data_IF_087164179609
#
_entry.id   IF_087164179609
#
_cell.length_a   1.000
_cell.length_b   1.000
_cell.length_c   1.000
_cell.angle_alpha   90.00
_cell.angle_beta   90.00
_cell.angle_gamma   90.00
#
_symmetry.space_group_name_H-M   'P 1'
#
loop_
_entity.id
_entity.type
_entity.pdbx_description
1 polymer ?
#
# COMPACT_ATOMS: atom_id res chain seq x y z
N UNK A 1 22.78 20.80 2.21
CA UNK A 1 22.06 21.56 2.75
C UNK A 1 20.58 21.80 2.87
N UNK A 2 20.59 22.43 0.97
CA UNK A 2 19.04 22.31 0.69
C UNK A 2 18.37 21.09 0.65
N UNK A 3 18.75 19.96 0.43
CA UNK A 3 18.20 18.69 -0.11
C UNK A 3 17.23 18.03 1.14
N UNK A 4 18.39 18.26 2.65
CA UNK A 4 17.54 18.07 4.07
C UNK A 4 16.70 19.14 4.58
N UNK A 5 16.60 20.01 4.43
CA UNK A 5 15.51 21.42 4.33
C UNK A 5 14.61 20.65 3.15
N UNK A 6 14.35 20.69 2.63
CA UNK A 6 13.50 19.91 1.44
C UNK A 6 12.54 19.16 2.13
N UNK A 7 13.57 18.13 1.95
CA UNK A 7 12.99 17.15 2.90
C UNK A 7 11.91 17.55 4.29
N UNK A 8 12.81 18.07 4.72
CA UNK A 8 11.91 18.34 6.15
C UNK A 8 10.74 19.47 5.80
N UNK A 9 10.68 20.25 5.39
CA UNK A 9 9.49 21.01 4.44
C UNK A 9 8.19 20.23 3.97
N UNK A 10 9.03 19.34 3.29
CA UNK A 10 7.95 18.26 2.88
C UNK A 10 7.29 17.65 3.48
N UNK A 11 8.07 16.83 4.79
CA UNK A 11 7.44 16.37 5.72
C UNK A 11 7.05 17.03 6.36
N UNK A 12 6.94 18.16 6.61
CA UNK A 12 6.14 19.19 7.78
C UNK A 12 4.60 19.39 6.98
N UNK A 13 4.67 19.36 5.50
CA UNK A 13 3.54 19.56 4.78
C UNK A 13 2.42 18.59 4.64
N UNK A 14 3.30 17.42 4.45
CA UNK A 14 2.47 15.98 4.38
C UNK A 14 1.77 15.55 6.11
N UNK A 15 2.62 16.05 6.75
CA UNK A 15 2.42 15.72 8.39
C UNK A 15 0.68 17.05 8.52
N UNK A 16 0.88 18.29 8.39
CA UNK A 16 -0.02 19.39 8.46
C UNK A 16 -1.41 18.62 7.41
N UNK A 17 -0.86 18.28 6.34
CA UNK A 17 -2.14 17.70 5.54
C UNK A 17 -3.40 16.44 6.10
N UNK A 18 -2.38 15.48 6.65
CA UNK A 18 -2.74 14.50 7.24
C UNK A 18 -3.45 14.75 8.33
N UNK A 19 -2.85 15.83 9.49
CA UNK A 19 -3.83 16.27 10.66
C UNK A 19 -5.39 16.96 10.09
N UNK A 20 -5.28 17.62 8.96
CA UNK A 20 -5.93 17.72 8.63
C UNK A 20 -7.30 17.13 7.66
N UNK A 21 -7.06 16.16 7.35
CA UNK A 21 -8.10 15.14 6.81
C UNK A 21 -7.66 15.02 5.25
N UNK A 22 -6.79 16.02 4.62
CA UNK A 22 -6.64 16.88 3.17
C UNK A 22 -5.54 15.58 2.09
N UNK A 23 -6.64 14.85 2.63
CA UNK A 23 -5.57 13.06 1.52
C UNK A 23 -5.64 13.70 -0.67
N UNK A 24 -6.48 14.83 -0.57
CA UNK A 24 -6.52 14.60 -2.05
C UNK A 24 -4.80 16.15 -2.08
N UNK A 25 -4.83 16.96 -1.06
CA UNK A 25 -3.69 17.48 -1.35
C UNK A 25 -2.62 16.94 -0.94
N UNK A 26 -1.98 15.69 -0.32
CA UNK A 26 -1.17 14.53 -0.15
C UNK A 26 -0.84 13.60 -1.57
N UNK A 27 -2.59 13.36 -2.23
CA UNK A 27 -2.33 12.60 -3.55
C UNK A 27 -1.85 13.48 -4.43
N UNK A 28 -2.04 15.00 -4.58
CA UNK A 28 -1.30 15.96 -5.55
C UNK A 28 0.03 16.33 -4.98
N UNK A 29 0.88 15.96 -4.11
CA UNK A 29 2.08 16.10 -3.63
C UNK A 29 3.12 15.17 -4.39
N UNK A 30 2.48 13.92 -4.55
CA UNK A 30 2.90 13.13 -5.24
C UNK A 30 2.90 12.71 -6.59
N UNK A 31 1.83 13.54 -7.67
CA UNK A 31 1.85 13.64 -8.83
C UNK A 31 2.89 13.62 -9.91
N UNK A 32 3.13 12.90 -10.31
CA UNK A 32 4.30 13.48 -11.75
C UNK A 32 4.43 14.93 -12.27
N UNK A 33 3.15 15.21 -12.87
CA UNK A 33 2.80 16.20 -13.18
C UNK A 33 2.93 18.01 -12.31
N UNK A 34 2.92 17.58 -11.40
CA UNK A 34 3.49 18.82 -10.28
C UNK A 34 4.76 18.88 -10.05
N UNK A 35 5.58 18.04 -10.95
CA UNK A 35 7.02 18.06 -10.51
C UNK A 35 7.96 19.60 -11.63
N UNK A 36 7.49 20.69 -11.12
CA UNK A 36 7.76 21.87 -11.58
C UNK A 36 8.96 22.57 -11.33
N UNK A 37 9.50 21.69 -10.50
CA UNK A 37 11.33 22.57 -10.04
C UNK A 37 12.16 21.52 -9.28
N UNK A 38 12.53 20.33 -9.58
CA UNK A 38 13.02 19.14 -8.91
C UNK A 38 12.68 18.76 -7.44
N UNK A 39 11.81 19.79 -7.29
CA UNK A 39 10.92 19.14 -6.24
C UNK A 39 10.35 17.85 -6.03
N UNK A 40 11.51 16.89 -6.21
CA UNK A 40 11.23 15.01 -6.08
C UNK A 40 10.83 14.59 -4.42
N UNK A 41 9.69 14.78 -3.68
CA UNK A 41 9.40 14.28 -2.01
C UNK A 41 9.08 12.69 -3.44
N UNK A 42 10.42 12.36 -2.70
CA UNK A 42 10.00 10.55 -3.00
C UNK A 42 10.70 9.97 -1.13
N UNK A 43 10.04 9.97 -0.82
CA UNK A 43 10.73 9.20 0.59
C UNK A 43 10.18 7.77 0.82
N UNK A 44 10.67 6.97 0.37
CA UNK A 44 10.29 5.49 0.59
C UNK A 44 9.96 5.16 2.03
N UNK A 45 10.42 6.08 2.92
CA UNK A 45 10.06 5.63 4.49
C UNK A 45 8.30 5.93 4.78
N UNK A 46 8.10 6.79 3.82
CA UNK A 46 6.22 6.98 3.88
C UNK A 46 5.80 6.10 3.05
N UNK A 47 6.16 6.45 1.51
CA UNK A 47 5.05 5.61 0.62
C UNK A 47 6.31 5.17 -0.50
N UNK A 48 6.34 3.90 -1.35
CA UNK A 48 7.19 3.36 -1.99
C UNK A 48 6.31 3.71 -3.16
N UNK A 49 5.20 3.97 -3.40
CA UNK A 49 4.08 4.79 -4.70
C UNK A 49 3.66 5.49 -4.71
N UNK A 50 3.11 6.34 -5.38
CA UNK A 50 2.27 7.73 -5.73
C UNK A 50 1.25 7.45 -6.61
N UNK A 51 0.37 6.64 -5.46
CA UNK A 51 -1.03 6.22 -6.48
C UNK A 51 -1.70 8.09 -6.97
N UNK A 52 -2.79 7.74 -7.83
CA UNK A 52 -3.32 8.85 -8.24
C UNK A 52 -4.94 8.49 -7.55
N UNK A 53 -5.79 9.82 -7.73
CA UNK A 53 -6.93 9.35 -7.46
C UNK A 53 -8.12 8.02 -8.01
N UNK A 54 -7.34 8.35 -9.07
CA UNK A 54 -7.86 6.76 -10.09
C UNK A 54 -7.27 5.75 -9.42
N UNK A 55 -6.32 5.61 -9.26
CA UNK A 55 -5.20 4.17 -8.71
C UNK A 55 -5.97 3.99 -7.43
N UNK A 56 -6.76 4.99 -6.55
CA UNK A 56 -7.59 4.83 -5.27
C UNK A 56 -8.97 3.99 -5.46
N UNK A 57 -9.37 4.54 -6.31
CA UNK A 57 -10.61 4.34 -7.03
C UNK A 57 -10.80 3.14 -7.35
N UNK A 58 -9.58 2.36 -8.50
CA UNK A 58 -9.77 1.05 -8.92
C UNK A 58 -8.94 -0.02 -8.15
N UNK A 59 -8.22 0.42 -7.00
CA UNK A 59 -8.57 -0.66 -5.54
C UNK A 59 -9.67 -0.66 -5.12
N UNK A 60 -10.77 0.60 -5.08
CA UNK A 60 -11.99 0.12 -4.42
C UNK A 60 -12.79 -0.37 -4.92
N UNK A 61 -12.99 -0.63 -6.43
CA UNK A 61 -13.73 -1.22 -7.37
C UNK A 61 -13.28 -2.61 -7.65
N UNK A 62 -12.08 -2.89 -7.50
CA UNK A 62 -11.53 -4.24 -7.24
C UNK A 62 -11.96 -5.17 -6.33
N UNK A 63 -12.20 -4.78 -5.21
CA UNK A 63 -12.36 -5.06 -4.06
C UNK A 63 -13.79 -5.32 -3.68
N UNK A 64 -14.61 -4.11 -4.04
CA UNK A 64 -15.99 -4.23 -3.88
C UNK A 64 -16.70 -5.36 -5.16
N UNK A 65 -16.04 -5.33 -6.07
CA UNK A 65 -16.29 -6.44 -7.06
C UNK A 65 -16.70 -7.48 -6.74
N UNK A 66 -15.45 -8.52 -5.79
CA UNK A 66 -15.01 -9.28 -5.16
C UNK A 66 -15.75 -9.52 -4.09
N UNK A 67 -16.55 -8.51 -3.39
CA UNK A 67 -17.98 -8.43 -2.00
C UNK A 67 -16.90 -8.60 -0.78
N UNK A 68 -15.51 -8.00 -1.66
CA UNK A 68 -14.47 -7.30 -0.31
C UNK A 68 -15.05 -5.86 0.37
N UNK A 69 -15.39 -5.65 1.73
CA UNK A 69 -15.67 -4.22 2.57
C UNK A 69 -14.67 -3.68 3.53
N UNK A 70 -13.45 -4.88 3.00
CA UNK A 70 -12.21 -4.34 3.85
C UNK A 70 -11.19 -4.26 3.12
N UNK A 71 -10.10 -4.05 3.29
CA UNK A 71 -8.60 -4.31 2.62
C UNK A 71 -8.01 -4.64 4.11
N UNK A 72 -6.51 -5.44 3.89
CA UNK A 72 -5.87 -6.12 4.76
C UNK A 72 -4.41 -6.17 4.08
N UNK A 73 -3.78 -4.79 4.48
CA UNK A 73 -2.59 -4.41 3.93
C UNK A 73 -1.25 -4.92 4.99
N UNK A 74 -0.72 -6.12 3.97
CA UNK A 74 0.66 -6.63 4.64
C UNK A 74 2.01 -6.30 4.85
N UNK A 75 2.57 -5.99 5.62
CA UNK A 75 3.81 -5.02 5.46
C UNK A 75 3.22 -3.60 5.15
N UNK A 76 2.20 -2.90 5.42
CA UNK A 76 1.72 -1.55 5.38
C UNK A 76 2.58 -0.45 5.99
N UNK A 77 4.23 -0.79 6.50
CA UNK A 77 5.09 0.48 6.94
C UNK A 77 4.72 1.52 7.64
N UNK A 78 4.18 2.79 7.34
CA UNK A 78 3.65 3.90 7.78
C UNK A 78 2.60 3.71 7.81
N UNK A 79 1.64 3.04 7.11
CA UNK A 79 0.83 3.17 6.81
C UNK A 79 -0.47 4.18 5.77
N UNK A 80 0.56 5.14 5.40
CA UNK A 80 -0.09 6.06 4.63
C UNK A 80 -0.81 6.11 3.09
N UNK A 81 -0.04 4.70 2.99
CA UNK A 81 -1.06 3.95 1.58
C UNK A 81 -2.22 4.23 1.44
N UNK A 82 -1.99 2.99 3.30
CA UNK A 82 -3.74 2.83 3.66
C UNK A 82 -4.65 3.73 4.23
N UNK A 83 -4.23 4.97 4.19
CA UNK A 83 -4.95 6.07 4.94
C UNK A 83 -5.35 6.81 4.05
N UNK A 84 -4.43 6.85 3.10
CA UNK A 84 -5.14 6.81 1.88
C UNK A 84 -6.06 6.30 0.96
N UNK A 85 -6.26 5.14 0.84
CA UNK A 85 -7.02 4.34 0.61
C UNK A 85 -8.27 4.59 1.44
N UNK A 86 -8.46 4.27 2.55
CA UNK A 86 -9.50 4.64 3.58
C UNK A 86 -10.41 6.14 3.44
N UNK A 87 -9.67 7.26 2.91
CA UNK A 87 -10.31 8.12 3.00
C UNK A 87 -10.43 8.38 1.60
N UNK A 88 -10.25 7.90 0.66
CA UNK A 88 -10.34 8.47 -0.62
C UNK A 88 -11.57 7.40 -1.36
N UNK A 89 -11.46 6.12 -0.44
CA UNK A 89 -13.06 4.74 -0.88
C UNK A 89 -13.65 4.71 0.27
N UNK A 90 -13.65 5.24 1.07
CA UNK A 90 -14.68 4.40 2.79
C UNK A 90 -14.09 3.34 2.60
N UNK A 91 -13.71 2.60 2.43
CA UNK A 91 -13.63 1.13 2.83
C UNK A 91 -12.76 0.84 3.84
N UNK A 92 -12.85 -0.03 5.08
CA UNK A 92 -12.10 -0.17 5.77
C UNK A 92 -10.67 -0.85 5.75
N UNK A 93 -9.50 -0.61 6.45
CA UNK A 93 -8.08 -0.56 6.25
C UNK A 93 -7.36 -1.15 6.79
N UNK A 94 -6.83 -2.35 7.33
CA UNK A 94 -6.19 -2.73 8.22
C UNK A 94 -4.93 -2.79 8.34
N UNK A 95 -3.82 -2.38 8.06
CA UNK A 95 -2.30 -2.40 8.22
C UNK A 95 -1.68 -3.81 9.21
N UNK A 96 -0.79 -4.28 8.86
CA UNK A 96 -0.68 -5.66 9.36
C UNK A 96 0.97 -5.63 9.42
N UNK A 97 1.74 -5.25 10.48
CA UNK A 97 3.38 -5.32 10.31
C UNK A 97 4.15 -6.08 11.48
N UNK A 98 5.08 -6.60 10.38
CA UNK A 98 6.14 -7.13 12.00
C UNK A 98 6.69 -6.62 12.66
N UNK A 99 7.53 -5.83 12.69
CA UNK A 99 8.24 -5.16 13.14
C UNK A 99 8.13 -4.08 13.96
N UNK A 100 7.26 -4.63 15.66
CA UNK A 100 7.07 -3.76 16.13
C UNK A 100 8.21 -3.26 17.15
N UNK A 101 9.10 -3.75 17.76
CA UNK A 101 10.00 -2.84 17.80
C UNK A 101 10.87 -1.30 16.72
N UNK A 102 10.89 -1.55 15.84
CA UNK A 102 11.16 -0.36 14.97
C UNK A 102 10.32 0.21 15.24
N UNK A 103 8.66 -0.07 14.32
CA UNK A 103 7.67 1.06 14.27
C UNK A 103 7.16 1.36 15.57
N UNK A 104 7.33 0.95 16.79
CA UNK A 104 7.06 1.61 18.25
C UNK A 104 8.50 2.78 18.74
N UNK A 105 9.57 2.80 17.78
CA UNK A 105 11.29 3.26 18.56
C UNK A 105 10.46 4.42 18.26
N UNK A 106 11.37 5.59 18.77
CA UNK A 106 11.52 6.91 18.86
C UNK A 106 12.17 7.13 17.50
N UNK A 107 12.59 6.27 16.60
CA UNK A 107 13.14 6.60 15.21
C UNK A 107 12.22 6.20 14.06
N UNK A 108 11.14 5.90 13.98
CA UNK A 108 10.12 5.81 12.94
C UNK A 108 9.88 6.45 12.65
N UNK A 109 9.04 6.91 11.17
CA UNK A 109 8.26 8.25 11.28
C UNK A 109 6.83 7.72 11.92
N UNK A 110 5.83 8.95 11.64
CA UNK A 110 4.90 8.61 11.98
C UNK A 110 3.76 7.60 11.54
N UNK A 111 3.19 6.62 12.55
CA UNK A 111 2.20 6.08 11.91
C UNK A 111 0.83 6.65 11.75
N UNK A 112 0.15 6.67 10.12
CA UNK A 112 -1.16 6.66 9.63
C UNK A 112 -2.50 6.72 9.67
N UNK A 113 -2.11 5.45 10.04
CA UNK A 113 -3.34 4.03 10.76
C UNK A 113 -2.58 3.58 11.51
N UNK A 114 -3.40 2.77 12.71
CA UNK A 114 -2.84 2.32 13.77
C UNK A 114 -2.14 0.63 13.02
N UNK A 115 -1.41 0.08 13.96
CA UNK A 115 -0.92 -1.07 13.14
C UNK A 115 -1.53 -1.97 13.90
N UNK A 116 -1.21 -2.86 13.43
CA UNK A 116 -1.68 -4.40 14.03
C UNK A 116 -0.80 -5.08 13.69
N UNK A 117 -0.14 -5.72 14.84
CA UNK A 117 1.47 -6.72 14.61
C UNK A 117 1.34 -8.19 14.06
N UNK A 118 1.90 -8.49 13.23
CA UNK A 118 1.66 -10.28 12.86
C UNK A 118 1.34 -11.10 13.79
N UNK A 119 2.22 -11.30 15.15
CA UNK A 119 1.50 -11.50 16.49
C UNK A 119 -0.26 -11.51 16.74
N UNK A 120 -0.47 -10.37 16.87
CA UNK A 120 -1.47 -10.00 17.20
C UNK A 120 -2.45 -10.66 16.08
N UNK A 121 -2.13 -10.39 15.04
CA UNK A 121 -2.97 -10.45 13.70
C UNK A 121 -3.50 -12.14 13.48
N UNK A 122 -2.48 -12.93 13.94
CA UNK A 122 -2.84 -13.96 13.92
C UNK A 122 -3.46 -15.04 15.07
N UNK A 123 -4.06 -14.26 16.12
CA UNK A 123 -4.96 -14.44 17.24
C UNK A 123 -6.15 -14.13 17.08
N UNK A 124 -6.00 -12.99 16.05
CA UNK A 124 -7.44 -12.03 15.62
C UNK A 124 -8.09 -13.12 14.89
N UNK A 125 -7.35 -14.38 13.77
CA UNK A 125 -7.62 -14.58 12.74
C UNK A 125 -8.07 -13.87 11.38
N UNK A 126 -7.90 -12.69 11.61
CA UNK A 126 -8.32 -11.44 10.72
C UNK A 126 -7.73 -11.73 9.29
N UNK A 127 -6.84 -12.31 9.15
CA UNK A 127 -6.51 -12.93 7.27
C UNK A 127 -7.35 -13.97 7.14
N UNK A 128 -7.96 -14.75 8.05
CA UNK A 128 -8.94 -15.91 7.29
C UNK A 128 -10.61 -14.69 6.96
N UNK A 129 -10.46 -13.65 6.73
CA UNK A 129 -12.24 -13.17 6.88
C UNK A 129 -12.36 -12.94 5.16
N UNK A 130 -13.45 -13.44 4.99
CA UNK A 130 -13.95 -13.96 3.68
C UNK A 130 -14.36 -12.32 2.57
N UNK A 131 -14.72 -11.46 3.36
CA UNK A 131 -15.10 -10.04 3.13
C UNK A 131 -14.12 -9.06 3.19
N UNK A 132 -12.87 -9.49 2.98
CA UNK A 132 -11.53 -8.87 3.17
C UNK A 132 -10.49 -9.13 1.52
N UNK A 133 -10.06 -7.88 0.75
CA UNK A 133 -8.70 -8.50 0.01
C UNK A 133 -7.65 -8.13 0.62
N UNK A 134 -6.75 -9.02 0.23
CA UNK A 134 -5.36 -8.87 0.69
C UNK A 134 -4.15 -7.83 -0.13
N UNK A 135 -3.97 -7.02 0.99
CA UNK A 135 -2.97 -5.83 -0.22
C UNK A 135 -1.14 -6.17 0.31
N UNK A 136 -0.53 -6.30 -0.55
CA UNK A 136 0.63 -6.64 -0.67
C UNK A 136 1.28 -5.20 -1.29
N UNK A 137 1.90 -4.06 -0.63
CA UNK A 137 2.77 -2.99 -1.49
C UNK A 137 4.63 -3.01 -1.06
N UNK A 138 5.00 -3.20 -2.37
CA UNK A 138 6.42 -3.51 -2.22
C UNK A 138 6.74 -4.39 -1.82
N UNK A 139 6.20 -5.59 -0.90
CA UNK A 139 6.76 -6.59 -0.42
C UNK A 139 7.53 -7.64 -0.67
N UNK A 140 8.23 -8.00 -0.08
CA UNK A 140 10.27 -8.37 -0.51
C UNK A 140 10.48 -9.52 0.04
N UNK A 141 9.00 -10.65 0.17
CA UNK A 141 9.33 -11.29 1.15
C UNK A 141 8.90 -12.42 0.74
N UNK A 142 8.84 -13.73 -0.42
CA UNK A 142 7.96 -14.67 -1.61
C UNK A 142 7.41 -16.07 -0.50
N UNK A 143 8.12 -16.32 0.85
CA UNK A 143 8.10 -16.53 1.64
C UNK A 143 7.12 -16.74 2.74
N UNK A 144 7.50 -15.50 3.26
CA UNK A 144 6.07 -15.37 3.98
C UNK A 144 5.12 -14.88 3.21
N UNK A 145 4.51 -14.24 2.21
CA UNK A 145 3.91 -14.13 1.51
C UNK A 145 2.72 -15.72 1.24
N UNK A 146 3.73 -16.47 0.43
CA UNK A 146 2.74 -18.10 1.00
C UNK A 146 2.24 -18.41 1.92
N UNK A 147 3.00 -17.44 2.99
CA UNK A 147 2.57 -18.46 4.42
C UNK A 147 0.95 -17.23 4.69
N UNK A 148 1.07 -16.41 3.99
CA UNK A 148 -0.23 -15.52 4.10
C UNK A 148 -1.50 -16.08 3.26
N UNK A 149 -1.06 -16.57 1.84
CA UNK A 149 -1.90 -16.81 0.74
C UNK A 149 -2.22 -17.83 1.47
N UNK A 150 -2.33 -19.07 2.38
CA UNK A 150 -2.29 -20.00 2.70
C UNK A 150 -3.59 -20.05 4.28
N UNK A 151 -3.27 -19.09 4.73
CA UNK A 151 -4.16 -18.57 5.72
C UNK A 151 -5.46 -18.12 5.29
N UNK A 152 -5.23 -16.67 3.86
CA UNK A 152 -6.49 -16.34 3.40
C UNK A 152 -8.23 -16.58 2.60
N UNK A 153 -8.69 -15.87 3.46
CA UNK A 153 -9.86 -16.67 3.51
C UNK A 153 -10.82 -15.77 2.36
N UNK A 154 -10.11 -14.57 1.85
CA UNK A 154 -10.54 -13.76 0.94
C UNK A 154 -10.56 -13.90 -0.58
N UNK A 155 -11.41 -13.50 -1.67
CA UNK A 155 -11.20 -13.82 -2.93
C UNK A 155 -10.72 -12.58 -3.78
N UNK A 156 -10.03 -11.69 -3.26
CA UNK A 156 -9.50 -10.66 -3.78
C UNK A 156 -7.85 -10.02 -3.26
N UNK A 157 -7.06 -10.53 -4.23
CA UNK A 157 -5.49 -10.08 -3.62
C UNK A 157 -4.86 -9.09 -4.78
N UNK A 158 -4.16 -8.21 -3.66
CA UNK A 158 -3.98 -7.02 -4.77
C UNK A 158 -2.38 -7.09 -4.43
N UNK A 159 -2.08 -7.09 -5.58
CA UNK A 159 -0.10 -6.47 -5.52
C UNK A 159 0.28 -5.27 -6.06
N UNK A 160 0.98 -4.61 -5.55
CA UNK A 160 1.37 -3.35 -6.01
C UNK A 160 3.20 -3.50 -5.84
N UNK A 161 3.52 -3.28 -6.49
CA UNK A 161 5.17 -3.28 -6.82
C UNK A 161 5.55 -2.90 -8.51
N UNK A 162 6.57 -2.67 -8.69
CA UNK A 162 7.47 -2.91 -9.76
C UNK A 162 7.34 -3.61 -11.07
N UNK A 163 6.75 -3.11 -12.42
CA UNK A 163 6.96 -3.38 -13.63
C UNK A 163 7.93 -3.32 -14.18
N UNK A 164 8.28 -4.24 -15.36
CA UNK A 164 9.52 -4.43 -16.43
C UNK A 164 10.28 -2.81 -16.70
N UNK A 165 11.62 -2.33 -16.76
CA UNK A 165 12.19 -1.12 -16.83
C UNK A 165 11.82 -0.83 -15.34
N UNK A 166 11.25 -0.57 -14.26
CA UNK A 166 11.18 0.31 -13.12
C UNK A 166 12.38 -0.05 -12.20
N UNK A 167 13.22 -1.02 -12.48
CA UNK A 167 14.89 -1.05 -11.83
C UNK A 167 14.66 -1.44 -10.51
N UNK A 168 13.85 -2.10 -9.66
CA UNK A 168 13.19 -2.06 -8.09
C UNK A 168 13.10 -3.79 -8.40
N UNK A 169 12.62 -4.44 -7.32
CA UNK A 169 12.58 -5.83 -6.82
C UNK A 169 11.73 -6.01 -5.87
N UNK A 170 10.30 -6.92 -6.02
CA UNK A 170 9.36 -7.24 -5.48
C UNK A 170 9.51 -9.14 -5.24
N UNK A 171 8.88 -9.50 -3.96
CA UNK A 171 8.62 -10.75 -4.36
C UNK A 171 7.84 -10.97 -3.63
N UNK A 172 6.47 -11.38 -4.05
CA UNK A 172 5.92 -11.34 -5.50
C UNK A 172 6.12 -10.32 -6.07
N UNK A 173 6.46 -10.31 -7.76
CA UNK A 173 6.46 -9.09 -8.15
C UNK A 173 4.35 -9.09 -8.66
N UNK A 174 4.33 -8.01 -9.37
CA UNK A 174 2.89 -7.69 -9.71
C UNK A 174 2.47 -8.60 -10.67
N UNK A 175 3.29 -9.15 -11.84
CA UNK A 175 2.30 -9.96 -12.67
C UNK A 175 3.40 -11.45 -12.67
N UNK A 176 4.27 -11.99 -11.97
CA UNK A 176 4.53 -12.90 -12.08
C UNK A 176 4.08 -13.97 -10.74
N UNK A 177 2.58 -14.06 -10.19
CA UNK A 177 2.66 -14.49 -9.06
C UNK A 177 2.59 -16.14 -9.39
N UNK A 178 3.09 -16.94 -8.71
CA UNK A 178 2.96 -18.42 -8.60
C UNK A 178 1.89 -18.96 -7.56
N UNK A 179 0.63 -18.77 -7.91
CA UNK A 179 -0.07 -19.16 -7.08
C UNK A 179 -0.91 -20.42 -8.01
N UNK A 180 -1.82 -21.33 -7.25
CA UNK A 180 -2.48 -21.83 -7.90
C UNK A 180 -4.21 -21.46 -7.49
N UNK A 181 -5.36 -21.62 -8.81
CA UNK A 181 -6.52 -20.91 -8.47
C UNK A 181 -6.06 -19.48 -8.07
N UNK A 182 -5.24 -18.68 -8.53
CA UNK A 182 -5.50 -17.49 -8.91
C UNK A 182 -5.36 -16.76 -10.05
N UNK A 183 -5.94 -15.88 -10.55
CA UNK A 183 -5.79 -15.37 -11.82
C UNK A 183 -5.80 -13.59 -11.63
N UNK A 184 -5.12 -13.41 -12.49
CA UNK A 184 -4.84 -11.57 -12.93
C UNK A 184 -6.43 -11.19 -13.61
N UNK A 185 -6.75 -10.56 -13.29
CA UNK A 185 -8.42 -10.44 -13.41
C UNK A 185 -8.03 -8.30 -13.99
N UNK A 186 -7.22 -8.09 -13.35
CA UNK A 186 -6.70 -6.58 -13.93
C UNK A 186 -5.94 -5.45 -13.35
N UNK A 187 -5.15 -5.03 -14.44
CA UNK A 187 -3.93 -4.03 -13.73
C UNK A 187 -4.29 -2.69 -14.16
N UNK A 188 -3.54 -1.60 -13.10
CA UNK A 188 -3.31 -0.80 -13.75
C UNK A 188 -2.25 0.09 -12.97
N UNK A 189 -2.06 1.14 -14.20
CA UNK A 189 -0.25 1.31 -13.74
C UNK A 189 -0.68 2.88 -12.87
N UNK A 190 0.72 2.84 -11.85
CA UNK A 190 0.57 3.91 -10.94
C UNK A 190 1.23 5.42 -11.85
N UNK A 191 0.61 5.94 -12.24
CA UNK A 191 0.84 7.30 -13.08
C UNK A 191 1.09 6.59 -14.37
N UNK A 192 2.65 7.32 -14.62
CA UNK A 192 3.97 6.88 -15.22
C UNK A 192 4.57 6.65 -15.11
N UNK A 193 4.92 5.69 -13.93
CA UNK A 193 5.73 5.50 -12.82
C UNK A 193 6.46 3.89 -13.23
N UNK A 194 5.72 3.51 -13.80
CA UNK A 194 5.95 1.77 -14.40
C UNK A 194 5.84 1.06 -12.85
N UNK A 195 5.54 1.66 -12.11
CA UNK A 195 5.05 0.71 -10.90
C UNK A 195 3.59 0.16 -10.87
N UNK A 196 2.83 -0.88 -10.44
CA UNK A 196 1.81 -1.28 -11.38
C UNK A 196 0.99 -1.99 -9.64
N UNK A 197 -0.99 -1.90 -10.09
CA UNK A 197 -1.84 -2.23 -9.24
C UNK A 197 -1.92 -3.53 -9.79
N UNK A 198 -1.96 -5.10 -9.45
CA UNK A 198 -2.27 -5.96 -10.09
C UNK A 198 -3.07 -6.70 -9.09
N UNK A 199 -4.48 -6.88 -9.58
CA UNK A 199 -6.28 -7.24 -9.30
C UNK A 199 -5.88 -9.02 -9.35
N UNK A 200 -5.73 -10.08 -8.84
CA UNK A 200 -6.04 -10.84 -8.50
C UNK A 200 -7.22 -11.65 -7.88
N UNK A 201 -7.98 -12.40 -8.68
CA UNK A 201 -9.10 -13.19 -7.85
C UNK A 201 -9.10 -14.21 -8.05
N UNK A 202 -9.64 -15.10 -7.43
CA UNK A 202 -9.96 -16.57 -6.90
C UNK A 202 -10.92 -17.35 -7.92
N UNK A 203 -10.34 -18.03 -8.28
CA UNK A 203 -10.91 -19.08 -9.77
C UNK A 203 -12.08 -20.11 -8.77
#
# INVERSE_FOLDING_TARGET
>A
MEFEELKRAVTEKLLKYYRQGKWKDVVNMFEESNVTNNEHFYDQRYLWIRPSEDNLQFIKEAAVNTGCLQIISIGCGSGLLEWLIQQATGLDVIGVEVNREWWESRYAVRNFIPLLYADESQENNVIANKKSALLFCYFNNGSAFSKYMQQFGGNCLIIIGPGEGRWTHTDPTPFDIKLENWKLQAFQEVQTTKDFIAIYTKS
#
